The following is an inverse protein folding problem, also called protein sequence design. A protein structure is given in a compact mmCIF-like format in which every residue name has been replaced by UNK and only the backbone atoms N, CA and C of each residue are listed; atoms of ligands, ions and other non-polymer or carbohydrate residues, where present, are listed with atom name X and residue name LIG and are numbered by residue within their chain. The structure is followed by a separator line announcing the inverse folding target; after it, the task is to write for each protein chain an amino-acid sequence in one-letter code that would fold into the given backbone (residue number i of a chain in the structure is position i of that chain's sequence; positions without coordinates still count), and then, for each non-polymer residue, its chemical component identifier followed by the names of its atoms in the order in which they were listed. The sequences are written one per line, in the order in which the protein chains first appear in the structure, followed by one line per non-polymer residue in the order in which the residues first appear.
data_IF_848928967774
#
_entry.id   IF_848928967774
#
_cell.length_a   1.000
_cell.length_b   1.000
_cell.length_c   1.000
_cell.angle_alpha   90.00
_cell.angle_beta   90.00
_cell.angle_gamma   90.00
#
_symmetry.space_group_name_H-M   'P 1'
#
loop_
_entity.id
_entity.type
_entity.pdbx_description
1 polymer ?
#
# COMPACT_ATOMS: atom_id res chain seq x y z
N UNK A 1 6.23 6.09 -16.08
CA UNK A 1 5.61 4.89 -14.23
C UNK A 1 6.68 5.18 -13.32
N UNK A 2 7.63 5.71 -13.69
CA UNK A 2 8.28 5.37 -11.96
C UNK A 2 8.65 4.20 -11.77
N UNK A 3 8.81 3.54 -11.99
CA UNK A 3 9.03 1.91 -11.49
C UNK A 3 10.57 1.51 -10.79
N UNK A 4 10.12 0.38 -9.71
CA UNK A 4 11.38 0.04 -9.08
C UNK A 4 12.71 -0.80 -10.11
N UNK A 5 11.94 -1.08 -10.88
CA UNK A 5 13.46 -1.62 -11.50
C UNK A 5 13.45 -3.39 -11.30
N UNK A 6 12.72 -4.20 -10.39
CA UNK A 6 12.66 -5.20 -9.71
C UNK A 6 12.11 -6.16 -10.48
N UNK A 7 11.63 -6.14 -12.03
CA UNK A 7 11.19 -6.91 -12.45
C UNK A 7 9.88 -7.58 -12.19
N UNK A 8 8.76 -6.97 -11.40
CA UNK A 8 8.01 -6.87 -10.57
C UNK A 8 6.72 -6.88 -11.93
N UNK A 9 6.48 -5.84 -12.59
CA UNK A 9 5.71 -5.81 -13.35
C UNK A 9 5.84 -7.08 -14.69
N UNK A 10 6.91 -7.12 -15.20
CA UNK A 10 6.89 -8.54 -16.13
C UNK A 10 6.93 -9.60 -15.79
N UNK A 11 7.18 -10.19 -14.42
CA UNK A 11 7.04 -11.46 -13.35
C UNK A 11 5.20 -11.28 -13.48
N UNK A 12 4.69 -10.48 -13.42
CA UNK A 12 3.18 -10.41 -13.23
C UNK A 12 2.06 -10.38 -14.22
N UNK A 13 3.04 -9.93 -15.47
CA UNK A 13 2.39 -10.16 -17.30
C UNK A 13 2.71 -11.95 -17.46
N UNK A 14 3.97 -12.32 -16.98
CA UNK A 14 4.09 -13.78 -17.15
C UNK A 14 2.80 -14.92 -16.48
N UNK A 15 2.46 -14.04 -15.69
CA UNK A 15 1.67 -14.97 -14.40
C UNK A 15 0.49 -14.91 -15.41
N UNK A 16 0.01 -13.99 -16.10
CA UNK A 16 -1.12 -13.27 -16.60
C UNK A 16 -1.27 -14.19 -17.37
N UNK A 17 0.07 -14.36 -18.56
CA UNK A 17 0.35 -15.13 -19.93
C UNK A 17 0.31 -16.27 -19.66
N UNK A 18 0.26 -16.96 -18.67
CA UNK A 18 0.88 -18.73 -18.19
C UNK A 18 1.92 -19.07 -18.67
N UNK A 19 3.05 -17.97 -18.90
CA UNK A 19 4.28 -18.62 -19.23
C UNK A 19 5.19 -18.56 -17.91
N UNK A 20 4.62 -17.58 -16.53
CA UNK A 20 5.56 -17.44 -15.26
C UNK A 20 6.18 -19.17 -14.69
N UNK A 21 7.47 -19.05 -13.94
CA UNK A 21 7.61 -20.33 -13.41
C UNK A 21 6.93 -20.37 -12.02
N UNK A 22 6.48 -21.24 -11.44
CA UNK A 22 6.21 -21.55 -10.17
C UNK A 22 7.16 -22.20 -9.21
N UNK A 23 6.72 -22.11 -7.97
CA UNK A 23 8.00 -22.34 -6.63
C UNK A 23 8.20 -24.10 -7.33
N UNK A 24 6.73 -24.76 -7.19
CA UNK A 24 6.79 -26.07 -7.36
C UNK A 24 7.70 -26.63 -8.73
N UNK A 25 7.92 -26.06 -9.92
CA UNK A 25 8.86 -26.14 -10.62
C UNK A 25 10.37 -26.47 -10.25
N UNK A 26 10.70 -26.03 -9.59
CA UNK A 26 12.48 -26.02 -8.96
C UNK A 26 12.29 -27.82 -8.30
N UNK A 27 11.16 -28.45 -8.35
CA UNK A 27 11.21 -29.49 -7.63
C UNK A 27 11.64 -30.50 -8.50
N UNK A 28 11.12 -30.00 -10.08
CA UNK A 28 11.22 -30.91 -11.46
C UNK A 28 12.03 -30.58 -12.45
N UNK A 29 13.70 -31.24 -12.73
CA UNK A 29 14.40 -30.54 -13.23
C UNK A 29 13.84 -30.27 -14.78
N UNK A 30 13.46 -31.48 -15.24
CA UNK A 30 12.77 -31.23 -16.64
C UNK A 30 11.87 -30.67 -16.75
N UNK A 31 10.64 -30.56 -15.80
CA UNK A 31 9.24 -29.35 -16.28
C UNK A 31 10.37 -27.68 -16.45
N UNK A 32 11.29 -27.83 -15.02
CA UNK A 32 11.58 -26.36 -14.95
C UNK A 32 12.55 -26.24 -16.18
N UNK A 33 13.85 -26.79 -16.46
CA UNK A 33 14.31 -26.44 -17.94
C UNK A 33 13.51 -26.11 -19.32
N UNK A 34 12.28 -27.14 -19.33
CA UNK A 34 11.81 -26.74 -20.52
C UNK A 34 10.71 -25.26 -20.00
N UNK A 35 10.37 -24.83 -18.80
CA UNK A 35 9.57 -23.92 -18.58
C UNK A 35 10.50 -22.77 -19.04
N UNK A 36 11.31 -22.58 -18.81
CA UNK A 36 12.78 -21.75 -18.44
C UNK A 36 13.10 -21.21 -20.20
N UNK A 37 13.50 -22.46 -20.83
CA UNK A 37 13.67 -22.41 -22.62
C UNK A 37 12.56 -21.92 -23.19
N UNK A 38 11.53 -22.37 -23.08
CA UNK A 38 9.90 -21.84 -23.94
C UNK A 38 9.91 -20.99 -23.38
N UNK A 39 10.10 -19.72 -22.06
CA UNK A 39 9.68 -18.34 -21.99
C UNK A 39 11.31 -17.66 -21.81
N UNK A 40 12.26 -17.97 -21.92
CA UNK A 40 12.97 -16.96 -22.64
C UNK A 40 13.68 -17.34 -24.00
N UNK A 41 12.92 -18.13 -25.39
CA UNK A 41 12.50 -18.23 -26.73
C UNK A 41 12.08 -16.57 -26.86
N UNK A 42 10.93 -16.10 -26.44
CA UNK A 42 9.82 -15.66 -26.53
C UNK A 42 10.81 -14.01 -26.37
N UNK A 43 11.42 -13.96 -24.88
CA UNK A 43 12.19 -12.85 -24.49
C UNK A 43 13.66 -12.80 -25.17
N UNK A 44 14.51 -13.10 -25.59
CA UNK A 44 15.51 -13.38 -26.20
C UNK A 44 15.38 -12.86 -27.32
N UNK A 45 13.90 -12.94 -28.16
CA UNK A 45 13.48 -12.66 -29.45
C UNK A 45 13.28 -11.07 -29.27
N UNK A 46 12.96 -10.75 -28.55
CA UNK A 46 12.52 -9.37 -28.07
C UNK A 46 13.90 -8.25 -27.19
N UNK A 47 14.96 -9.34 -26.88
CA UNK A 47 16.42 -8.35 -26.74
C UNK A 47 17.39 -8.21 -27.21
N UNK A 48 16.71 -9.52 -28.41
CA UNK A 48 17.91 -8.97 -29.59
C UNK A 48 17.41 -8.37 -30.52
N UNK A 49 16.19 -8.72 -31.17
CA UNK A 49 15.59 -7.59 -32.44
C UNK A 49 14.98 -6.27 -31.99
N UNK A 50 14.75 -6.09 -30.79
CA UNK A 50 13.85 -4.72 -29.93
C UNK A 50 14.79 -3.88 -29.39
N UNK A 51 15.81 -4.59 -28.12
CA UNK A 51 16.71 -4.11 -27.73
C UNK A 51 17.94 -3.90 -28.13
N UNK A 52 18.19 -4.75 -28.94
CA UNK A 52 19.55 -4.53 -29.20
C UNK A 52 20.28 -4.92 -27.68
N UNK A 53 19.94 -6.40 -27.42
CA UNK A 53 20.80 -6.45 -26.09
C UNK A 53 21.02 -8.21 -26.17
N UNK A 54 22.33 -8.58 -25.41
CA UNK A 54 22.42 -10.07 -26.04
C UNK A 54 21.23 -10.91 -25.16
N UNK A 55 21.06 -12.57 -25.84
CA UNK A 55 20.51 -13.31 -25.41
C UNK A 55 20.52 -13.49 -23.66
N UNK A 56 19.75 -14.12 -23.01
CA UNK A 56 19.83 -15.00 -22.35
C UNK A 56 20.02 -16.38 -21.83
N UNK A 57 20.75 -16.92 -21.68
CA UNK A 57 21.54 -18.39 -21.72
C UNK A 57 20.21 -19.03 -20.84
N UNK A 58 19.29 -19.64 -21.57
CA UNK A 58 18.43 -21.03 -20.64
C UNK A 58 19.00 -21.92 -19.60
N UNK A 59 20.13 -22.09 -20.15
CA UNK A 59 20.89 -23.50 -18.95
C UNK A 59 21.37 -22.52 -18.20
N UNK A 60 21.92 -21.21 -18.40
CA UNK A 60 22.47 -21.12 -16.95
C UNK A 60 21.17 -20.39 -15.78
N UNK A 61 20.07 -20.12 -16.58
CA UNK A 61 18.98 -19.67 -15.62
C UNK A 61 19.02 -20.95 -15.25
N UNK A 62 18.32 -21.97 -15.69
CA UNK A 62 17.37 -23.14 -15.07
C UNK A 62 18.69 -23.48 -14.16
N UNK A 63 19.93 -24.02 -14.17
CA UNK A 63 20.87 -24.37 -13.34
C UNK A 63 21.11 -23.52 -12.23
N UNK A 64 20.97 -22.53 -12.03
CA UNK A 64 20.99 -21.06 -11.12
C UNK A 64 19.70 -21.20 -10.05
N UNK A 65 18.62 -21.65 -10.86
CA UNK A 65 17.21 -22.38 -9.98
C UNK A 65 17.36 -23.26 -9.40
N UNK A 66 17.90 -24.26 -10.39
CA UNK A 66 17.96 -25.44 -9.30
C UNK A 66 18.84 -25.93 -8.23
N UNK A 67 20.01 -24.97 -7.94
CA UNK A 67 20.68 -24.74 -6.83
C UNK A 67 20.18 -24.08 -5.79
N UNK A 68 18.94 -23.48 -6.04
CA UNK A 68 18.01 -22.87 -4.90
C UNK A 68 16.98 -24.17 -4.43
N UNK A 69 16.71 -24.76 -5.45
CA UNK A 69 15.59 -26.40 -5.08
C UNK A 69 15.64 -26.50 -3.51
N UNK A 70 16.68 -27.16 -3.15
CA UNK A 70 17.11 -28.11 -2.13
C UNK A 70 16.76 -27.31 -1.04
N UNK A 71 17.51 -25.66 -1.17
CA UNK A 71 17.43 -24.57 0.27
C UNK A 71 16.16 -24.21 0.60
N UNK A 72 14.96 -23.90 -0.74
CA UNK A 72 13.50 -23.40 -0.43
C UNK A 72 12.92 -25.15 -0.10
N UNK A 73 13.31 -25.90 -0.47
CA UNK A 73 12.56 -27.31 0.07
C UNK A 73 11.52 -27.54 1.61
N UNK A 74 12.71 -27.02 2.24
CA UNK A 74 11.93 -27.39 3.65
C UNK A 74 10.80 -25.84 4.00
N UNK A 75 10.96 -24.97 3.60
CA UNK A 75 9.98 -23.48 3.51
C UNK A 75 9.14 -23.69 2.60
N UNK A 76 8.52 -24.51 1.53
CA UNK A 76 7.72 -24.82 0.65
C UNK A 76 6.57 -25.63 1.11
N UNK A 77 5.47 -25.63 1.48
CA UNK A 77 4.31 -25.53 2.11
C UNK A 77 3.28 -25.58 1.22
N UNK A 78 2.12 -26.86 1.48
CA UNK A 78 0.28 -25.70 0.64
C UNK A 78 0.06 -24.85 1.83
N UNK A 79 0.09 -23.60 1.71
CA UNK A 79 -0.28 -22.20 2.14
C UNK A 79 -1.54 -21.94 2.70
N UNK A 80 -2.60 -22.42 1.89
CA UNK A 80 -4.16 -22.21 1.93
C UNK A 80 -4.44 -23.69 3.37
N UNK A 81 -4.02 -24.85 2.94
CA UNK A 81 -3.89 -25.90 3.70
C UNK A 81 -3.62 -25.46 5.37
N UNK A 82 -2.08 -24.97 5.62
CA UNK A 82 -1.64 -24.35 6.76
C UNK A 82 -2.52 -23.37 7.47
N UNK A 83 -2.59 -22.49 6.50
CA UNK A 83 -3.20 -21.45 7.33
C UNK A 83 -4.73 -21.71 7.28
N UNK A 84 -5.85 -22.64 7.15
CA UNK A 84 -7.03 -22.93 6.95
C UNK A 84 -7.37 -23.59 8.46
N UNK A 85 -6.12 -24.81 8.77
CA UNK A 85 -5.86 -25.38 9.55
C UNK A 85 -6.00 -24.92 10.90
N UNK A 86 -4.89 -23.64 10.80
CA UNK A 86 -4.75 -22.72 12.30
C UNK A 86 -6.13 -21.86 12.23
N UNK A 87 -6.72 -21.39 11.21
CA UNK A 87 -8.17 -21.10 11.39
C UNK A 87 -8.92 -21.98 12.17
N UNK A 88 -8.90 -23.17 11.64
CA UNK A 88 -10.28 -24.14 12.27
C UNK A 88 -9.22 -24.69 13.72
N UNK A 89 -8.15 -24.37 13.88
CA UNK A 89 -7.87 -24.51 15.53
C UNK A 89 -7.93 -23.27 16.47
N UNK A 90 -8.74 -22.11 15.24
CA UNK A 90 -9.08 -20.90 16.50
C UNK A 90 -7.87 -19.95 17.07
N UNK A 91 -6.77 -19.74 15.85
CA UNK A 91 -5.47 -19.18 16.09
C UNK A 91 -5.88 -18.06 15.41
N UNK A 92 -4.97 -16.99 15.41
CA UNK A 92 -5.50 -15.59 15.63
C UNK A 92 -3.90 -15.94 14.19
N UNK A 93 -4.33 -15.38 12.70
CA UNK A 93 -3.99 -15.75 11.44
C UNK A 93 -3.67 -13.71 11.38
N UNK A 94 -2.46 -13.17 10.93
CA UNK A 94 -2.24 -11.97 10.39
C UNK A 94 -2.15 -11.59 9.36
N UNK A 95 -2.71 -10.89 8.22
CA UNK A 95 -2.26 -11.10 6.99
C UNK A 95 -1.60 -9.17 6.20
N UNK A 96 -0.13 -9.49 6.18
CA UNK A 96 0.27 -8.22 5.83
C UNK A 96 0.49 -7.88 4.75
N UNK A 97 -0.59 -6.64 3.70
CA UNK A 97 -0.35 -6.43 2.67
C UNK A 97 0.98 -5.63 2.28
N UNK A 98 1.44 -5.30 1.37
CA UNK A 98 2.31 -4.49 1.06
C UNK A 98 2.16 -3.05 -0.19
N UNK A 99 2.46 -1.81 -0.09
CA UNK A 99 1.96 -0.86 -0.76
C UNK A 99 0.64 -0.30 -0.35
N UNK A 100 -0.33 0.33 -1.49
CA UNK A 100 -1.35 0.85 -1.05
C UNK A 100 -2.34 1.05 -1.75
N UNK A 101 -4.20 1.28 -1.10
CA UNK A 101 -5.07 1.23 -1.63
C UNK A 101 -4.95 1.74 -3.58
N UNK A 102 -4.41 2.78 -3.69
CA UNK A 102 -4.21 3.90 -4.69
C UNK A 102 -2.97 3.58 -5.58
N UNK A 103 -2.34 2.27 -5.31
CA UNK A 103 -1.42 1.59 -6.02
C UNK A 103 -1.86 0.16 -6.86
N UNK A 104 -3.07 -0.09 -6.15
CA UNK A 104 -4.11 -2.03 -6.54
C UNK A 104 -4.03 -1.15 -8.20
N UNK A 105 -3.80 -2.69 -8.78
CA UNK A 105 -3.86 -2.98 -10.32
C UNK A 105 -5.72 -2.64 -10.84
N UNK A 106 -6.25 -2.76 -10.03
CA UNK A 106 -7.83 -2.25 -10.27
C UNK A 106 -8.30 -1.25 -9.51
N UNK A 107 -8.06 -1.16 -8.61
CA UNK A 107 -8.87 -0.23 -8.08
C UNK A 107 -7.88 1.17 -7.58
N UNK A 108 -6.86 1.74 -7.71
CA UNK A 108 -5.73 2.44 -8.05
C UNK A 108 -5.93 3.22 -9.09
N UNK A 109 -4.64 3.98 -8.91
CA UNK A 109 -4.95 5.35 -10.24
C UNK A 109 -3.76 4.56 -11.28
N UNK A 110 -4.76 3.89 -12.09
CA UNK A 110 -3.91 3.06 -13.30
C UNK A 110 -3.66 4.14 -13.91
N UNK A 111 -2.25 4.61 -15.03
CA UNK A 111 -1.41 3.15 -14.70
C UNK A 111 -0.41 3.19 -13.86
N UNK A 112 -0.75 4.54 -12.92
CA UNK A 112 0.38 4.28 -11.49
C UNK A 112 0.18 3.87 -10.84
N UNK A 113 0.50 2.37 -10.84
CA UNK A 113 0.16 1.24 -10.06
C UNK A 113 1.18 0.32 -9.92
N UNK A 114 1.15 -0.41 -9.01
CA UNK A 114 1.65 -1.75 -8.99
C UNK A 114 0.87 -2.80 -9.96
N UNK A 115 1.50 -4.01 -9.99
CA UNK A 115 1.18 -4.94 -11.13
C UNK A 115 0.23 -5.72 -10.02
N UNK A 116 -0.01 -5.57 -9.05
CA UNK A 116 -0.41 -6.63 -8.14
C UNK A 116 -1.72 -5.65 -6.98
N UNK A 117 -2.62 -6.87 -6.44
CA UNK A 117 -3.61 -6.39 -5.47
C UNK A 117 -3.41 -6.11 -4.59
N UNK A 118 -2.78 -4.83 -3.74
CA UNK A 118 -2.90 -4.86 -2.24
C UNK A 118 -4.04 -4.37 -1.38
N UNK A 119 -5.54 -4.18 -2.22
CA UNK A 119 -6.40 -4.41 -1.38
C UNK A 119 -6.87 -5.41 -0.69
N UNK A 120 -7.37 -5.46 0.46
CA UNK A 120 -8.11 -7.02 1.73
C UNK A 120 -8.33 -8.22 0.46
N UNK A 121 -8.80 -8.13 -0.61
CA UNK A 121 -9.58 -9.10 -1.25
C UNK A 121 -8.08 -9.87 -2.15
N UNK A 122 -6.70 -9.15 -2.35
CA UNK A 122 -5.42 -9.63 -2.17
C UNK A 122 -4.99 -10.39 -1.52
N UNK A 123 -5.10 -10.74 -0.41
CA UNK A 123 -4.61 -11.69 0.90
C UNK A 123 -5.92 -12.99 0.35
N UNK A 124 -7.29 -13.22 0.29
CA UNK A 124 -7.78 -14.16 -0.26
C UNK A 124 -7.16 -14.90 -1.15
N UNK A 125 -7.17 -13.67 -2.55
CA UNK A 125 -6.01 -14.68 -3.76
C UNK A 125 -4.96 -15.22 -3.60
N UNK A 126 -4.57 -14.39 -2.66
CA UNK A 126 -2.95 -14.64 -2.51
C UNK A 126 -2.56 -15.87 -1.80
N UNK A 127 -3.16 -15.87 -0.79
CA UNK A 127 -3.13 -17.26 0.42
C UNK A 127 -4.05 -18.31 0.41
N UNK A 128 -5.19 -18.41 -0.11
CA UNK A 128 -6.24 -19.60 -0.67
C UNK A 128 -6.65 -19.55 0.84
N UNK A 129 -7.22 -18.53 1.19
CA UNK A 129 -7.96 -18.75 2.26
C UNK A 129 -9.38 -17.42 1.81
N UNK A 130 -10.49 -18.45 2.23
CA UNK A 130 -11.96 -17.84 1.91
C UNK A 130 -12.06 -16.54 2.54
N UNK A 131 -12.69 -15.42 1.38
CA UNK A 131 -12.84 -13.93 2.39
C UNK A 131 -14.40 -14.24 3.78
N UNK A 132 -15.05 -15.04 3.74
CA UNK A 132 -16.09 -14.95 4.87
C UNK A 132 -14.55 -15.58 5.77
N UNK A 133 -13.70 -15.81 5.85
CA UNK A 133 -12.81 -16.27 7.27
C UNK A 133 -11.83 -14.65 7.46
N UNK A 134 -12.08 -13.85 6.95
CA UNK A 134 -11.61 -12.38 7.27
C UNK A 134 -12.43 -12.17 8.58
N UNK A 135 -11.83 -11.74 9.87
CA UNK A 135 -12.90 -11.62 10.91
C UNK A 135 -12.82 -9.66 10.58
N UNK A 136 -11.35 -9.38 10.25
CA UNK A 136 -11.31 -7.82 10.55
C UNK A 136 -10.03 -6.97 9.52
N UNK A 137 -10.29 -6.11 8.84
CA UNK A 137 -9.73 -5.59 8.38
C UNK A 137 -9.08 -4.02 8.38
N UNK A 138 -7.49 -3.94 9.09
CA UNK A 138 -7.29 -2.79 9.63
C UNK A 138 -6.29 -2.03 8.52
N UNK A 139 -6.59 -0.70 8.22
CA UNK A 139 -6.29 0.23 7.29
C UNK A 139 -5.39 1.17 7.97
N UNK A 140 -3.66 1.44 7.26
CA UNK A 140 -3.12 1.94 8.06
C UNK A 140 -3.42 3.47 7.30
N UNK A 141 -3.29 4.28 8.20
CA UNK A 141 -3.37 5.70 7.46
C UNK A 141 -2.34 6.84 7.95
N UNK A 142 -1.56 7.07 7.48
CA UNK A 142 -1.05 8.76 7.71
C UNK A 142 -1.98 9.69 8.22
N UNK A 143 -1.64 10.96 9.39
CA UNK A 143 -2.64 11.85 9.80
C UNK A 143 -2.42 12.91 8.36
N UNK A 144 -1.43 12.98 7.21
CA UNK A 144 -1.22 13.62 6.46
C UNK A 144 -1.03 12.45 5.20
N UNK A 145 -1.23 12.68 3.82
CA UNK A 145 -1.25 12.11 2.69
C UNK A 145 0.63 11.97 1.69
N UNK A 146 0.83 10.88 1.02
CA UNK A 146 2.41 10.57 0.77
C UNK A 146 2.41 9.37 -0.34
N UNK A 147 3.28 10.19 -1.30
CA UNK A 147 2.73 9.38 -2.28
C UNK A 147 4.27 9.34 -3.13
N UNK A 148 4.68 8.11 -3.27
CA UNK A 148 6.06 7.91 -4.41
C UNK A 148 5.81 7.13 -5.68
N UNK A 149 6.45 8.32 -6.73
CA UNK A 149 6.26 8.32 -8.34
C UNK A 149 5.50 9.41 -8.74
N UNK A 150 5.13 8.58 -9.82
CA UNK A 150 4.43 9.96 -10.99
C UNK A 150 2.42 9.42 -10.09
N UNK A 151 1.56 9.81 -10.75
CA UNK A 151 0.00 9.61 -11.45
C UNK A 151 -0.46 10.86 -10.20
N UNK A 152 -1.63 11.11 -10.15
CA UNK A 152 -2.55 11.96 -9.35
C UNK A 152 -2.10 12.40 -8.14
N UNK A 153 -2.34 13.32 -7.79
CA UNK A 153 -2.33 13.23 -6.03
C UNK A 153 -2.95 15.08 -6.05
N UNK A 154 -4.17 15.41 -5.89
CA UNK A 154 -4.44 16.39 -5.84
C UNK A 154 -4.61 17.30 -4.78
N UNK A 155 -3.92 16.64 -3.35
CA UNK A 155 -3.93 17.25 -2.35
C UNK A 155 -2.35 18.11 -1.92
N UNK A 156 -1.53 17.93 -2.81
CA UNK A 156 0.21 17.75 -3.02
C UNK A 156 0.34 19.19 -2.66
N UNK A 157 1.06 19.08 -1.84
CA UNK A 157 1.89 20.73 -1.44
C UNK A 157 3.20 20.79 -2.21
N UNK A 158 3.99 21.33 -3.16
CA UNK A 158 4.77 21.61 -3.77
C UNK A 158 5.43 22.56 -3.15
N UNK A 159 5.33 23.29 -1.81
CA UNK A 159 6.19 25.09 -1.61
C UNK A 159 7.07 24.31 -0.25
N UNK A 160 6.99 25.08 0.66
CA UNK A 160 7.43 25.38 1.62
C UNK A 160 6.50 24.01 2.77
N UNK A 161 5.13 23.82 2.70
CA UNK A 161 4.80 23.59 3.13
C UNK A 161 4.95 21.87 3.29
N UNK A 162 5.06 21.77 2.23
CA UNK A 162 5.03 20.29 1.86
C UNK A 162 6.61 19.43 1.91
N UNK A 163 7.57 20.29 1.97
CA UNK A 163 9.05 20.12 2.22
C UNK A 163 9.08 20.15 3.86
N UNK A 164 8.43 20.51 4.73
CA UNK A 164 8.17 20.73 6.13
C UNK A 164 7.61 19.66 6.22
N UNK A 165 6.67 19.02 6.15
CA UNK A 165 6.07 17.55 6.10
C UNK A 165 7.07 16.44 6.14
N UNK A 166 7.50 16.33 4.58
CA UNK A 166 8.51 15.31 4.19
C UNK A 166 9.74 15.52 5.35
N UNK A 167 10.34 16.75 5.42
CA UNK A 167 11.47 16.60 6.64
C UNK A 167 10.85 16.37 8.18
N UNK A 168 10.22 16.96 8.58
CA UNK A 168 9.39 16.58 9.89
C UNK A 168 8.91 15.07 10.40
N UNK A 169 8.45 14.69 8.95
CA UNK A 169 7.63 13.24 8.63
C UNK A 169 9.10 12.22 8.00
N UNK A 170 10.51 12.33 7.95
CA UNK A 170 11.11 11.57 7.43
C UNK A 170 10.81 10.92 6.01
N UNK A 171 10.03 11.67 5.53
CA UNK A 171 8.88 11.20 4.03
C UNK A 171 10.33 10.93 2.42
N UNK A 172 10.92 9.83 3.18
CA UNK A 172 12.26 9.16 2.14
C UNK A 172 11.77 7.59 1.76
N UNK A 173 12.07 7.12 1.01
CA UNK A 173 11.96 5.63 0.44
C UNK A 173 13.38 5.25 1.18
N UNK A 174 13.03 4.16 1.70
CA UNK A 174 13.97 3.58 2.53
C UNK A 174 14.95 2.82 2.02
N UNK A 175 14.71 2.20 0.89
CA UNK A 175 15.34 1.28 -0.54
C UNK A 175 16.44 2.58 -1.49
N UNK A 176 15.56 3.54 -1.28
CA UNK A 176 15.72 4.02 -2.47
C UNK A 176 16.31 5.65 -2.03
N UNK A 177 16.09 5.83 -0.94
CA UNK A 177 16.11 7.49 -0.36
C UNK A 177 15.45 8.34 -1.23
N UNK A 178 14.74 8.29 -2.16
CA UNK A 178 13.83 8.93 -3.07
C UNK A 178 12.92 9.86 -2.10
N UNK A 179 12.88 11.02 -2.43
CA UNK A 179 12.20 11.66 -1.49
C UNK A 179 10.37 11.24 -1.54
N UNK A 180 9.52 11.51 -0.44
CA UNK A 180 8.06 11.21 -1.01
C UNK A 180 7.39 12.62 -1.30
N UNK A 181 6.52 13.03 -2.45
CA UNK A 181 5.83 13.58 -2.28
C UNK A 181 4.97 14.05 -0.99
N UNK A 182 4.66 15.23 -0.93
CA UNK A 182 3.49 15.39 0.65
C UNK A 182 2.42 16.00 0.29
N UNK A 183 1.35 15.97 1.10
CA UNK A 183 0.47 16.55 1.29
C UNK A 183 -0.89 16.63 2.06
N UNK A 184 -1.68 17.19 2.09
CA UNK A 184 -2.83 17.06 3.47
C UNK A 184 -3.66 16.11 3.43
N UNK A 185 -4.18 15.45 4.82
CA UNK A 185 -4.47 14.52 4.48
C UNK A 185 -6.03 14.53 3.38
N UNK A 186 -6.27 13.16 2.74
CA UNK A 186 -7.06 13.18 1.61
C UNK A 186 -8.41 12.26 2.18
N UNK A 187 -9.52 13.17 2.75
CA UNK A 187 -10.45 12.28 2.94
C UNK A 187 -11.49 11.35 1.98
N UNK A 188 -11.63 11.81 1.26
CA UNK A 188 -12.46 11.26 0.27
C UNK A 188 -11.18 9.78 -0.73
N UNK A 189 -10.22 9.89 -0.54
CA UNK A 189 -9.01 9.03 -0.58
C UNK A 189 -9.55 7.99 0.41
N UNK A 190 -9.64 8.32 1.54
CA UNK A 190 -9.63 7.18 2.92
C UNK A 190 -10.74 6.99 2.82
N UNK A 191 -12.00 7.70 2.58
CA UNK A 191 -13.28 6.91 2.31
C UNK A 191 -13.07 5.79 1.20
N UNK A 192 -12.52 6.21 0.20
CA UNK A 192 -12.54 5.30 -0.83
C UNK A 192 -11.88 4.17 -0.52
N UNK A 193 -10.61 4.56 -0.03
CA UNK A 193 -10.11 3.00 0.64
C UNK A 193 -10.75 2.01 1.45
N UNK A 194 -11.11 3.00 2.71
CA UNK A 194 -11.99 2.01 3.79
C UNK A 194 -13.42 1.42 2.72
N UNK A 195 -13.74 1.58 1.87
CA UNK A 195 -15.11 1.18 0.90
C UNK A 195 -14.53 -0.24 0.08
N UNK A 196 -13.45 0.05 -0.42
CA UNK A 196 -12.47 -1.14 -1.73
C UNK A 196 -12.33 -2.40 -0.45
N UNK A 197 -11.61 -1.98 0.49
CA UNK A 197 -11.03 -2.45 1.44
C UNK A 197 -12.10 -3.47 2.56
N UNK A 198 -13.14 -3.21 2.92
CA UNK A 198 -14.21 -2.99 3.60
C UNK A 198 -13.49 -3.22 5.30
N UNK A 199 -12.64 -1.89 5.66
CA UNK A 199 -11.62 -1.93 6.40
C UNK A 199 -12.73 -1.76 7.82
N UNK A 200 -12.89 -2.44 8.62
CA UNK A 200 -13.27 -2.08 10.44
C UNK A 200 -12.44 -1.24 11.33
N UNK A 201 -11.82 -1.23 10.85
CA UNK A 201 -10.61 0.01 11.93
C UNK A 201 -9.50 0.80 11.08
N UNK A 202 -9.57 1.44 11.32
CA UNK A 202 -7.64 2.67 10.95
C UNK A 202 -7.09 2.65 12.08
N UNK A 203 -5.87 2.25 12.03
CA UNK A 203 -4.35 2.63 12.64
C UNK A 203 -4.16 4.20 12.08
N UNK A 204 -3.85 5.24 12.74
CA UNK A 204 -3.68 6.83 12.17
C UNK A 204 -2.01 6.37 12.42
N UNK A 205 -1.37 6.92 11.77
CA UNK A 205 0.34 7.36 12.13
C UNK A 205 0.89 8.47 11.49
N UNK A 206 1.29 9.20 12.27
CA UNK A 206 2.70 10.09 12.27
C UNK A 206 1.72 11.49 12.60
N UNK A 207 1.07 11.23 13.70
CA UNK A 207 -0.04 12.40 14.33
C UNK A 207 1.22 13.66 14.75
N UNK A 208 1.91 13.09 15.63
CA UNK A 208 3.03 14.26 16.08
C UNK A 208 3.70 15.10 14.75
N UNK A 209 3.27 14.41 13.59
CA UNK A 209 4.48 15.73 12.71
C UNK A 209 3.58 16.86 12.44
N UNK A 210 2.01 16.46 13.20
CA UNK A 210 1.32 17.68 12.78
C UNK A 210 1.30 18.74 13.44
N UNK A 211 2.43 18.83 14.28
CA UNK A 211 2.76 19.73 16.03
C UNK A 211 3.30 20.90 14.81
N UNK A 212 2.58 22.04 15.68
CA UNK A 212 3.68 23.18 15.19
C UNK A 212 2.39 23.90 14.05
N UNK A 213 1.29 23.43 13.63
CA UNK A 213 0.78 23.65 12.61
C UNK A 213 -0.58 24.31 13.11
N UNK A 214 -0.53 25.95 12.90
CA UNK A 214 -1.73 26.69 13.33
C UNK A 214 -2.98 26.21 12.92
N UNK A 215 -3.32 25.57 11.49
CA UNK A 215 -4.20 25.24 10.78
C UNK A 215 -3.50 23.84 10.41
N UNK A 216 -4.69 23.04 10.17
CA UNK A 216 -4.72 21.26 9.46
C UNK A 216 -5.41 21.08 8.68
N UNK A 217 -5.35 21.84 7.63
CA UNK A 217 -6.14 21.29 6.32
C UNK A 217 -6.79 19.84 6.19
N UNK A 218 -7.80 19.52 6.00
CA UNK A 218 -8.04 17.91 5.57
C UNK A 218 -9.06 18.22 4.22
N UNK A 219 -8.69 17.54 2.93
CA UNK A 219 -9.60 17.34 1.83
C UNK A 219 -10.65 16.84 1.87
N UNK A 220 -12.04 17.46 2.04
CA UNK A 220 -13.15 16.47 2.35
C UNK A 220 -14.08 16.31 0.96
N UNK A 221 -13.88 17.40 -0.07
CA UNK A 221 -14.41 16.40 -1.01
C UNK A 221 -13.22 17.33 -2.66
N UNK A 222 -13.21 16.96 -3.60
CA UNK A 222 -13.01 17.72 -4.66
C UNK A 222 -13.79 18.34 -5.69
N UNK A 223 -13.70 19.71 -6.56
CA UNK A 223 -13.85 20.44 -7.38
C UNK A 223 -13.52 19.46 -8.50
N UNK A 224 -14.80 19.03 -9.56
CA UNK A 224 -14.00 18.64 -10.72
C UNK A 224 -15.05 19.35 -11.86
N UNK A 225 -14.36 19.78 -12.49
CA UNK A 225 -14.96 20.57 -13.45
C UNK A 225 -16.45 21.82 -13.45
N UNK A 226 -16.20 22.53 -12.06
CA UNK A 226 -17.20 23.16 -10.84
C UNK A 226 -18.07 21.85 -10.38
N UNK A 227 -18.26 21.15 -10.39
CA UNK A 227 -19.36 19.84 -9.79
C UNK A 227 -18.35 19.76 -8.22
N UNK A 228 -18.97 19.64 -7.41
CA UNK A 228 -18.65 19.06 -6.03
C UNK A 228 -18.46 17.54 -5.77
N UNK A 229 -18.14 17.11 -5.52
CA UNK A 229 -17.86 15.43 -5.10
C UNK A 229 -17.19 15.03 -4.13
N UNK A 230 -17.98 14.49 -3.25
CA UNK A 230 -17.50 13.68 -1.81
C UNK A 230 -16.67 12.29 -2.00
N UNK A 231 -16.64 11.82 -3.83
CA UNK A 231 -16.55 10.41 -3.92
C UNK A 231 -15.57 10.60 -5.18
N UNK A 232 -14.88 9.61 -5.00
CA UNK A 232 -13.64 9.29 -6.16
C UNK A 232 -13.97 9.38 -7.50
N UNK A 233 -13.13 10.83 -8.28
CA UNK A 233 -13.50 10.23 -9.74
C UNK A 233 -13.81 9.50 -10.57
N UNK A 234 -14.42 9.15 -11.40
CA UNK A 234 -14.63 7.68 -12.13
C UNK A 234 -13.45 7.83 -12.95
N UNK A 235 -12.82 8.68 -13.84
CA UNK A 235 -11.70 8.54 -14.27
C UNK A 235 -10.50 9.38 -14.40
N UNK A 236 -9.50 9.14 -15.01
CA UNK A 236 -8.15 9.49 -14.07
C UNK A 236 -7.38 10.39 -14.62
N UNK A 237 -8.23 11.22 -16.07
CA UNK A 237 -8.67 12.65 -16.17
C UNK A 237 -9.27 13.42 -15.24
N UNK A 238 -10.30 13.44 -14.89
CA UNK A 238 -11.40 13.93 -13.68
C UNK A 238 -9.74 13.87 -12.62
N UNK A 239 -9.61 12.92 -11.96
CA UNK A 239 -9.19 12.69 -10.72
C UNK A 239 -7.75 13.59 -10.72
N UNK A 240 -6.77 14.12 -11.98
CA UNK A 240 -5.95 14.17 -12.19
C UNK A 240 -6.56 15.74 -12.27
N UNK A 241 -7.18 16.44 -12.55
CA UNK A 241 -7.40 17.73 -12.53
C UNK A 241 -8.09 18.49 -10.94
N UNK A 242 -8.73 17.60 -10.61
CA UNK A 242 -9.56 17.36 -9.36
C UNK A 242 -9.08 18.55 -8.40
N UNK A 243 -9.88 19.26 -8.02
CA UNK A 243 -9.48 20.55 -7.27
C UNK A 243 -10.07 20.38 -5.47
N UNK A 244 -8.73 20.18 -4.81
CA UNK A 244 -9.40 19.68 -3.22
C UNK A 244 -9.73 21.22 -2.61
N UNK A 245 -11.10 20.84 -2.02
CA UNK A 245 -12.06 21.13 -1.49
C UNK A 245 -11.92 21.04 0.25
N UNK A 246 -10.62 22.02 0.91
CA UNK A 246 -10.33 22.23 2.18
C UNK A 246 -11.57 22.54 3.47
N UNK A 247 -11.77 21.66 4.94
CA UNK A 247 -11.97 21.94 5.59
C UNK A 247 -10.83 22.33 6.45
N UNK A 248 -10.34 23.45 6.96
CA UNK A 248 -9.40 23.84 8.16
C UNK A 248 -9.47 23.41 9.36
N UNK A 249 -8.91 22.57 10.36
CA UNK A 249 -9.16 22.59 11.16
C UNK A 249 -7.59 22.93 12.33
N UNK A 250 -8.09 23.40 13.47
CA UNK A 250 -7.49 23.82 14.08
C UNK A 250 -6.22 23.06 14.93
N UNK A 251 -4.90 23.48 14.54
CA UNK A 251 -3.84 22.86 15.21
C UNK A 251 -3.04 23.18 16.31
N UNK A 252 -2.28 22.07 16.46
CA UNK A 252 -1.88 22.07 18.41
C UNK A 252 -0.28 22.30 18.27
N UNK A 253 0.43 22.87 19.34
CA UNK A 253 1.53 23.28 19.86
C UNK A 253 2.41 22.22 20.49
N UNK A 254 1.83 21.65 21.12
CA UNK A 254 2.12 21.05 22.16
C UNK A 254 2.72 19.55 21.90
N UNK A 255 3.97 18.97 21.90
CA UNK A 255 4.32 17.85 21.85
C UNK A 255 3.75 16.56 22.29
N UNK A 256 2.83 15.64 21.51
CA UNK A 256 2.60 14.70 21.60
C UNK A 256 3.20 13.54 21.99
N UNK A 257 3.87 13.25 21.42
CA UNK A 257 5.25 12.36 21.79
C UNK A 257 5.45 11.29 22.68
N UNK A 258 4.89 12.36 23.89
CA UNK A 258 4.66 11.54 24.96
C UNK A 258 3.27 10.66 25.37
N UNK A 259 2.90 11.15 24.89
CA UNK A 259 0.85 10.71 25.41
C UNK A 259 0.93 9.42 24.94
N UNK A 260 -0.18 8.94 25.79
CA UNK A 260 -0.61 7.22 25.80
C UNK A 260 -1.76 6.85 25.50
N UNK A 261 -2.84 8.00 26.21
CA UNK A 261 -4.15 7.70 26.46
C UNK A 261 -4.93 9.05 25.35
N UNK A 262 -5.56 8.42 24.67
CA UNK A 262 -6.49 9.39 24.07
C UNK A 262 -6.84 10.54 24.07
N UNK A 263 -7.33 10.50 25.52
CA UNK A 263 -8.26 11.84 26.54
C UNK A 263 -7.25 12.84 26.82
N UNK A 264 -5.55 12.69 27.14
CA UNK A 264 -4.53 13.49 27.22
C UNK A 264 -3.91 14.13 26.14
N UNK A 265 -4.36 14.04 24.77
CA UNK A 265 -4.19 14.49 23.61
C UNK A 265 -4.74 16.26 23.74
N UNK A 266 -4.13 16.76 23.09
CA UNK A 266 -4.97 17.86 22.97
C UNK A 266 -5.93 18.26 22.58
N UNK A 267 -6.80 19.07 22.64
CA UNK A 267 -8.31 19.05 21.97
C UNK A 267 -8.60 18.85 20.74
N UNK A 268 -7.66 19.92 20.42
CA UNK A 268 -7.53 19.83 18.53
C UNK A 268 -6.99 19.10 18.18
N UNK A 269 -5.81 17.99 18.34
CA UNK A 269 -5.77 16.89 17.65
C UNK A 269 -6.90 15.52 18.32
N UNK A 270 -7.66 15.86 19.18
CA UNK A 270 -8.37 14.82 19.46
C UNK A 270 -9.36 15.24 18.30
N UNK A 271 -10.12 16.46 17.50
CA UNK A 271 -11.17 16.54 16.74
C UNK A 271 -10.36 15.93 16.00
N UNK A 272 -9.42 16.66 15.56
CA UNK A 272 -8.91 15.89 14.15
C UNK A 272 -9.26 14.35 13.75
N UNK A 273 -8.25 13.85 14.96
CA UNK A 273 -8.67 12.16 14.77
C UNK A 273 -10.51 11.85 14.27
N UNK A 274 -10.91 12.66 15.46
CA UNK A 274 -12.46 12.26 15.10
C UNK A 274 -13.14 12.61 13.81
N UNK A 275 -12.58 13.69 13.54
CA UNK A 275 -13.14 14.34 12.18
C UNK A 275 -12.34 13.32 10.97
N UNK A 276 -11.51 12.83 10.83
CA UNK A 276 -11.16 11.71 9.90
C UNK A 276 -12.19 10.49 10.55
N UNK A 277 -11.77 9.68 11.35
CA UNK A 277 -13.07 8.94 11.44
C UNK A 277 -14.65 9.22 11.14
N UNK A 278 -15.14 10.15 11.16
CA UNK A 278 -16.11 10.34 10.61
C UNK A 278 -16.28 10.32 8.98
N UNK A 279 -15.31 11.24 8.15
CA UNK A 279 -15.44 11.13 7.07
C UNK A 279 -14.68 10.09 6.47
N UNK A 280 -14.03 9.26 6.85
CA UNK A 280 -13.31 7.72 6.35
C UNK A 280 -14.77 6.77 6.85
N UNK A 281 -16.01 6.82 7.65
CA UNK A 281 -16.93 6.07 7.84
C UNK A 281 -16.54 5.19 8.40
N UNK A 282 -14.97 4.84 9.28
CA UNK A 282 -14.07 3.83 9.79
C UNK A 282 -13.62 4.57 11.12
N UNK A 283 -13.71 3.47 11.69
CA UNK A 283 -13.05 3.85 13.63
C UNK A 283 -11.12 3.75 13.37
N UNK A 284 -10.89 5.22 14.12
CA UNK A 284 -9.60 5.29 14.42
C UNK A 284 -9.06 4.82 15.38
N UNK A 285 -8.80 2.96 15.19
CA UNK A 285 -8.86 2.42 16.66
C UNK A 285 -7.07 2.26 17.46
N UNK A 286 -6.10 2.89 16.83
CA UNK A 286 -4.96 3.30 17.32
C UNK A 286 -4.23 4.46 16.42
N UNK A 287 -3.47 5.10 17.21
CA UNK A 287 -2.73 6.72 16.46
C UNK A 287 -1.21 6.27 17.06
N UNK A 288 -0.61 6.56 16.48
CA UNK A 288 0.90 6.58 16.61
C UNK A 288 1.30 8.19 16.51
N UNK A 289 2.21 8.74 17.89
CA UNK A 289 2.43 9.44 17.77
C UNK A 289 4.00 9.94 18.22
N UNK A 290 4.19 9.10 17.47
CA UNK A 290 6.08 8.85 17.46
C UNK A 290 6.42 7.78 16.47
N UNK A 291 7.43 7.72 16.58
CA UNK A 291 8.44 6.54 15.17
C UNK A 291 8.34 5.37 16.54
N UNK A 292 8.58 5.21 18.09
CA UNK A 292 8.85 3.94 18.25
C UNK A 292 7.54 3.28 18.61
N UNK A 293 7.03 1.98 18.73
CA UNK A 293 6.08 1.34 19.02
C UNK A 293 5.40 1.72 20.59
N UNK A 294 6.32 2.06 21.71
CA UNK A 294 5.77 2.24 22.38
C UNK A 294 4.57 3.59 22.63
N UNK A 295 5.18 4.21 21.66
CA UNK A 295 4.18 5.67 20.95
C UNK A 295 3.18 5.24 20.19
N UNK A 296 2.24 4.90 20.73
CA UNK A 296 1.13 4.17 20.17
C UNK A 296 0.33 4.09 20.90
N UNK A 297 -0.97 5.32 20.94
CA UNK A 297 -2.63 5.38 21.55
C UNK A 297 -3.35 4.12 20.90
N UNK A 298 -3.51 3.07 21.71
CA UNK A 298 -4.80 1.99 21.22
C UNK A 298 -5.95 2.59 22.07
N UNK A 299 -7.00 3.11 20.86
CA UNK A 299 -8.55 3.08 21.71
C UNK A 299 -9.65 1.96 21.66
N UNK A 300 -9.40 0.93 20.84
CA UNK A 300 -10.22 -0.19 20.39
C UNK A 300 -8.81 -1.33 20.10
N UNK A 301 -8.94 -2.65 20.69
CA UNK A 301 -8.67 -3.77 20.83
C UNK A 301 -8.55 -4.17 19.64
N UNK A 302 -7.37 -4.42 18.50
CA UNK A 302 -7.23 -4.92 17.32
C UNK A 302 -6.94 -6.18 17.25
N UNK A 303 -6.99 -7.25 18.35
CA UNK A 303 -6.61 -8.15 18.16
C UNK A 303 -7.94 -9.00 18.93
N UNK A 304 -8.94 -8.48 18.77
CA UNK A 304 -10.12 -9.23 19.36
C UNK A 304 -10.43 -8.94 20.84
#
# INVERSE_FOLDING_TARGET
LGTTGRGIGPTYADKMNRVGIRIQDLFDPSILRQKVRSALEQKNGLLEKVFDRRPIDPQAVADELLAYAERVRPMVVDCSLVLNRALDAGQTVLFEAGQATMLDIDHGTYPFVTSSNPTAGGACTGTGVGPTRIDRVVGVVKAYTTRVGEGPFPTELTGAEGERLRAEGGEYGVTTGRPRRCGWHDAVVTRYAARVNGLTDLVMTKLDVLTGHRTVPVCVAYDVDGTRTTEMPLTQSDFHHAVPVYEELEGWDEDITGVRRFEDLPPAARAYVLRIEELACCHVSAIGVGPGREATIVRRSLMG
#
